data_IF_815569789420
#
_entry.id   IF_815569789420
#
_cell.length_a   1.000
_cell.length_b   1.000
_cell.length_c   1.000
_cell.angle_alpha   90.00
_cell.angle_beta   90.00
_cell.angle_gamma   90.00
#
_symmetry.space_group_name_H-M   'P 1'
#
loop_
_entity.id
_entity.type
_entity.pdbx_description
1 polymer ?
#
# COMPACT_ATOMS: atom_id res chain seq x y z
N UNK A 1 3.27 10.33 -8.56
CA UNK A 1 4.04 10.41 -8.79
C UNK A 1 4.80 9.25 -7.15
N UNK A 2 5.80 8.83 -6.96
CA UNK A 2 6.21 7.75 -5.89
C UNK A 2 7.49 8.29 -5.60
N UNK A 3 8.19 8.17 -4.08
CA UNK A 3 9.17 8.42 -3.46
C UNK A 3 9.38 6.90 -2.82
N UNK A 4 10.55 6.04 -2.73
CA UNK A 4 11.24 5.30 -1.51
C UNK A 4 12.14 5.70 -0.84
N UNK A 5 11.99 5.22 0.01
CA UNK A 5 13.15 5.47 0.92
C UNK A 5 13.56 4.50 2.16
N UNK A 6 14.72 4.28 2.05
CA UNK A 6 15.28 3.26 2.95
C UNK A 6 15.44 4.13 5.31
N UNK A 7 14.66 3.36 5.51
CA UNK A 7 14.85 3.45 7.47
C UNK A 7 15.35 2.36 8.02
N UNK A 8 15.87 2.64 8.82
CA UNK A 8 16.21 1.88 10.05
C UNK A 8 15.49 0.64 10.05
N UNK A 9 14.18 0.43 10.26
CA UNK A 9 13.56 -0.86 10.12
C UNK A 9 12.30 -0.72 9.15
N UNK A 10 12.46 -0.40 8.32
CA UNK A 10 11.00 -0.19 7.35
C UNK A 10 11.60 -0.07 5.88
N UNK A 11 11.45 0.26 4.95
CA UNK A 11 10.93 0.85 3.60
C UNK A 11 9.96 1.84 3.60
N UNK A 12 9.93 2.79 3.37
CA UNK A 12 9.07 4.02 3.19
C UNK A 12 8.88 4.23 2.00
N UNK A 13 7.75 4.38 1.48
CA UNK A 13 7.20 4.53 -0.43
C UNK A 13 5.93 5.54 0.20
N UNK A 14 6.32 6.65 -0.37
CA UNK A 14 5.13 7.98 -0.19
C UNK A 14 4.93 7.79 -2.01
N UNK A 15 3.26 7.76 -2.12
CA UNK A 15 2.35 8.03 -3.27
C UNK A 15 1.94 9.26 -3.38
N UNK A 16 1.94 10.13 -4.27
CA UNK A 16 1.65 11.50 -4.43
C UNK A 16 0.44 11.32 -5.75
N UNK A 17 -0.81 11.66 -5.12
CA UNK A 17 -1.85 12.08 -6.41
C UNK A 17 -1.36 13.48 -7.04
N UNK A 18 -1.43 13.46 -8.15
CA UNK A 18 -0.78 14.48 -9.05
C UNK A 18 -1.59 14.35 -10.30
N UNK A 19 -2.88 13.77 -10.22
CA UNK A 19 -3.68 13.72 -11.81
C UNK A 19 -5.12 14.34 -11.43
N UNK A 20 -5.66 15.51 -12.25
CA UNK A 20 -7.16 16.09 -11.92
C UNK A 20 -7.36 16.36 -11.02
N UNK A 21 -8.22 17.58 -10.28
CA UNK A 21 -8.97 18.02 -9.10
C UNK A 21 -10.42 17.74 -9.13
N UNK A 22 -10.75 17.79 -7.70
CA UNK A 22 -9.80 17.03 -6.40
C UNK A 22 -8.91 16.70 -6.35
N UNK A 23 -7.64 16.67 -5.68
CA UNK A 23 -6.47 16.23 -5.58
C UNK A 23 -6.70 14.90 -3.71
N UNK A 24 -6.74 13.38 -4.24
CA UNK A 24 -6.94 13.38 -2.59
C UNK A 24 -5.13 12.98 -2.06
N UNK A 25 -5.02 13.13 -0.35
CA UNK A 25 -3.78 13.13 0.26
C UNK A 25 -3.00 12.24 -0.16
N UNK A 26 -1.98 12.28 0.15
CA UNK A 26 -0.96 11.26 0.04
C UNK A 26 -0.73 10.00 0.26
N UNK A 27 -0.47 8.93 0.06
CA UNK A 27 -0.61 7.80 0.79
C UNK A 27 0.59 7.32 1.14
N UNK A 28 1.25 7.13 2.49
CA UNK A 28 2.37 6.47 2.82
C UNK A 28 2.62 4.98 3.26
N UNK A 29 3.20 4.27 2.78
CA UNK A 29 3.71 2.75 2.96
C UNK A 29 4.53 2.45 3.65
N UNK A 30 4.55 1.78 5.00
CA UNK A 30 5.88 1.19 5.74
C UNK A 30 5.56 -0.46 5.31
N UNK A 31 6.94 -0.76 4.90
CA UNK A 31 7.54 -2.08 4.69
C UNK A 31 8.35 -2.26 6.03
N UNK A 32 7.87 -2.28 6.69
CA UNK A 32 8.11 -3.65 8.17
C UNK A 32 8.15 -5.17 7.66
N UNK A 33 9.88 -5.49 8.59
CA UNK A 33 10.27 -7.20 8.30
C UNK A 33 8.68 -7.85 8.84
N UNK A 34 7.71 -7.45 9.57
CA UNK A 34 6.58 -8.34 10.22
C UNK A 34 5.22 -8.17 9.21
N UNK A 35 5.25 -6.82 8.64
CA UNK A 35 4.26 -6.46 8.35
C UNK A 35 3.73 -5.34 7.64
N UNK A 36 3.10 -4.46 6.75
CA UNK A 36 3.00 -3.26 5.90
C UNK A 36 1.65 -2.74 6.04
N UNK A 37 1.99 -1.64 6.48
CA UNK A 37 0.95 -0.52 7.06
C UNK A 37 0.60 0.47 5.50
N UNK A 38 -0.14 0.94 5.81
CA UNK A 38 -1.09 2.06 4.46
C UNK A 38 -1.54 3.14 5.25
N UNK A 39 -1.08 3.98 5.17
CA UNK A 39 -1.58 5.04 5.69
C UNK A 39 -1.97 6.34 4.89
N UNK A 40 -2.68 6.94 5.48
CA UNK A 40 -3.50 8.03 4.52
C UNK A 40 -4.09 9.58 5.58
N UNK A 41 -4.17 10.28 5.46
CA UNK A 41 -4.40 11.31 6.53
C UNK A 41 -6.09 11.68 6.10
N UNK A 42 -7.01 12.02 6.92
CA UNK A 42 -8.08 12.15 6.77
C UNK A 42 -8.49 13.79 7.00
N UNK A 43 -8.81 14.87 6.15
CA UNK A 43 -9.10 16.02 7.16
C UNK A 43 -10.55 16.38 6.92
N UNK A 44 -11.17 15.03 7.16
CA UNK A 44 -12.65 15.34 7.75
C UNK A 44 -12.68 14.85 9.27
N UNK A 45 -11.80 13.90 9.25
CA UNK A 45 -11.39 13.54 10.92
C UNK A 45 -10.37 13.91 11.51
N UNK A 46 -9.44 14.70 10.90
CA UNK A 46 -8.13 15.11 11.35
C UNK A 46 -7.16 14.10 11.66
N UNK A 47 -7.15 13.00 11.20
CA UNK A 47 -6.74 11.84 11.92
C UNK A 47 -6.13 11.00 10.01
N UNK A 48 -5.08 10.53 11.10
CA UNK A 48 -4.51 9.46 10.18
C UNK A 48 -5.14 7.82 10.05
N UNK A 49 -5.56 7.58 8.72
CA UNK A 49 -6.31 6.48 8.79
C UNK A 49 -4.58 5.30 8.55
N UNK A 50 -4.40 4.12 9.94
CA UNK A 50 -3.84 3.15 8.79
C UNK A 50 -4.42 1.87 8.85
N UNK A 51 -4.15 1.22 7.94
CA UNK A 51 -4.51 -0.41 7.85
C UNK A 51 -3.67 -0.99 7.45
N UNK A 52 -3.09 -2.22 8.76
CA UNK A 52 -2.07 -3.00 8.75
C UNK A 52 -1.94 -4.38 7.42
N UNK A 53 -1.60 -4.47 6.98
CA UNK A 53 -1.41 -5.72 5.84
C UNK A 53 -0.52 -6.85 6.54
N UNK A 54 -0.98 -8.14 6.30
CA UNK A 54 0.16 -9.01 6.11
C UNK A 54 1.14 -9.46 4.70
N UNK A 55 1.99 -9.73 4.90
CA UNK A 55 3.07 -9.95 3.37
C UNK A 55 2.47 -10.65 2.10
N UNK A 56 1.58 -11.31 2.43
CA UNK A 56 0.27 -12.56 2.02
C UNK A 56 0.07 -11.37 1.16
N UNK A 57 -1.20 -10.89 2.39
CA UNK A 57 -1.70 -9.65 1.89
C UNK A 57 -2.05 -8.60 0.71
N UNK A 58 -0.39 -8.72 1.23
CA UNK A 58 0.09 -7.21 0.25
C UNK A 58 0.54 -7.56 -1.35
N UNK A 59 1.10 -9.22 -1.10
CA UNK A 59 1.36 -10.15 -2.45
C UNK A 59 0.40 -10.46 -3.10
N UNK A 60 -1.09 -10.45 -2.41
CA UNK A 60 -2.70 -10.85 -3.40
C UNK A 60 -3.01 -10.10 -3.78
N UNK A 61 -3.34 -8.80 -3.15
CA UNK A 61 -2.91 -7.40 -3.28
C UNK A 61 -2.72 -6.84 -4.83
N UNK A 62 -1.11 -6.94 -4.72
CA UNK A 62 -0.50 -6.90 -5.74
C UNK A 62 -1.08 -7.40 -7.25
N UNK A 63 -0.98 -8.84 -6.99
CA UNK A 63 -1.69 -9.51 -8.01
C UNK A 63 -3.08 -9.13 -8.61
N UNK A 64 -3.79 -8.45 -7.27
CA UNK A 64 -5.39 -8.70 -7.85
C UNK A 64 -5.14 -7.21 -8.45
N UNK A 65 -4.80 -6.14 -9.16
CA UNK A 65 -4.56 -5.12 -9.95
C UNK A 65 -4.16 -5.15 -11.08
N UNK A 66 -3.68 -7.05 -11.37
CA UNK A 66 -3.63 -6.97 -13.25
C UNK A 66 -4.68 -8.14 -13.12
N UNK A 67 -5.53 -8.37 -12.39
CA UNK A 67 -7.01 -9.84 -12.74
C UNK A 67 -8.06 -9.07 -12.63
N UNK A 68 -8.69 -9.82 -13.53
CA UNK A 68 -10.50 -9.39 -13.76
C UNK A 68 -10.87 -9.86 -12.32
N UNK A 69 -12.21 -9.86 -12.61
CA UNK A 69 -13.47 -10.00 -11.42
C UNK A 69 -13.46 -11.70 -11.35
N UNK A 70 -13.09 -11.74 -9.69
CA UNK A 70 -13.54 -13.29 -9.80
C UNK A 70 -12.94 -13.99 -8.52
N UNK A 71 -12.63 -15.39 -8.18
CA UNK A 71 -11.96 -15.89 -7.16
C UNK A 71 -11.02 -16.25 -7.14
N UNK A 72 -10.14 -16.00 -6.70
CA UNK A 72 -8.04 -16.52 -6.63
C UNK A 72 -7.75 -16.59 -6.13
N UNK A 73 -6.67 -17.82 -5.90
CA UNK A 73 -5.84 -18.05 -4.96
C UNK A 73 -4.75 -18.22 -5.59
N UNK A 74 -3.95 -17.74 -5.21
CA UNK A 74 -2.74 -18.25 -5.53
C UNK A 74 -1.39 -18.93 -4.79
N UNK A 75 -1.21 -19.79 -5.81
CA UNK A 75 -0.42 -21.03 -5.15
C UNK A 75 1.21 -20.62 -5.05
N UNK A 76 2.02 -20.86 -4.38
CA UNK A 76 3.10 -20.86 -4.56
C UNK A 76 3.64 -21.39 -5.99
N UNK A 77 4.54 -20.73 -6.96
CA UNK A 77 5.28 -21.45 -7.68
C UNK A 77 6.35 -22.34 -7.36
N UNK A 78 6.25 -23.43 -7.74
CA UNK A 78 7.31 -24.23 -7.92
C UNK A 78 8.49 -23.94 -8.35
N UNK A 79 9.33 -22.85 -7.59
CA UNK A 79 10.73 -22.20 -8.56
C UNK A 79 11.65 -23.50 -8.96
#
# INVERSE_FOLDING_TARGET
MFTIEHEFDSTVITLVDEDGTPLTEDVTINSFTECVTVEQYDPRTDKVQTITLSHLQVRDLAAALDLPEGVYRLVPGDD
#
